data_IF_676556271896
#
_entry.id   IF_676556271896
#
_cell.length_a   1.000
_cell.length_b   1.000
_cell.length_c   1.000
_cell.angle_alpha   90.00
_cell.angle_beta   90.00
_cell.angle_gamma   90.00
#
_symmetry.space_group_name_H-M   'P 1'
#
loop_
_entity.id
_entity.type
_entity.pdbx_description
1 polymer ?
#
# COMPACT_ATOMS: atom_id res chain seq x y z
N UNK A 1 -17.32 -67.70 -36.38
CA UNK A 1 -18.17 -67.34 -35.74
C UNK A 1 -18.11 -68.16 -34.07
N UNK A 2 -17.80 -67.13 -33.50
CA UNK A 2 -17.41 -67.16 -32.11
C UNK A 2 -18.26 -66.37 -31.23
N UNK A 3 -19.60 -66.33 -30.61
CA UNK A 3 -20.45 -65.31 -29.95
C UNK A 3 -20.11 -64.90 -28.56
N UNK A 4 -19.75 -63.65 -28.25
CA UNK A 4 -19.40 -62.93 -27.07
C UNK A 4 -20.53 -62.92 -26.02
N UNK A 5 -20.60 -63.96 -24.68
CA UNK A 5 -21.09 -63.75 -23.62
C UNK A 5 -20.87 -62.28 -22.97
N UNK A 6 -22.33 -61.66 -23.39
CA UNK A 6 -22.43 -60.69 -22.15
C UNK A 6 -22.81 -61.06 -21.18
N UNK A 7 -21.82 -60.67 -20.04
CA UNK A 7 -22.31 -61.13 -18.54
C UNK A 7 -22.90 -59.77 -17.98
N UNK A 8 -23.94 -60.26 -17.27
CA UNK A 8 -25.09 -59.14 -16.49
C UNK A 8 -24.70 -59.33 -15.36
N UNK A 9 -24.67 -58.28 -14.97
CA UNK A 9 -23.94 -57.65 -13.79
C UNK A 9 -25.03 -57.96 -12.58
N UNK A 10 -25.03 -58.71 -11.60
CA UNK A 10 -26.15 -58.48 -10.91
C UNK A 10 -25.87 -57.96 -10.28
N UNK A 11 -27.83 -57.22 -9.44
CA UNK A 11 -28.33 -56.26 -8.59
C UNK A 11 -27.11 -55.94 -7.40
N UNK A 12 -26.33 -57.14 -6.52
CA UNK A 12 -25.34 -57.13 -5.52
C UNK A 12 -24.46 -56.60 -5.60
N UNK A 13 -23.50 -57.06 -6.82
CA UNK A 13 -22.45 -56.48 -7.27
C UNK A 13 -22.71 -55.01 -8.03
N UNK A 14 -24.05 -54.67 -8.20
CA UNK A 14 -24.12 -53.08 -8.63
C UNK A 14 -24.37 -52.10 -7.44
N UNK A 15 -24.87 -52.77 -6.12
CA UNK A 15 -24.99 -52.24 -5.06
C UNK A 15 -23.74 -52.50 -4.25
N UNK A 16 -22.75 -52.56 -4.19
CA UNK A 16 -21.26 -52.70 -4.10
C UNK A 16 -20.62 -51.93 -4.42
N UNK A 17 -20.71 -51.88 -5.72
CA UNK A 17 -19.84 -50.73 -6.56
C UNK A 17 -20.77 -49.02 -6.66
N UNK A 18 -21.46 -49.40 -6.17
CA UNK A 18 -22.46 -47.75 -5.76
C UNK A 18 -21.78 -47.58 -4.13
N UNK A 19 -21.93 -48.15 -3.43
CA UNK A 19 -21.37 -48.30 -2.16
C UNK A 19 -19.62 -47.83 -1.77
N UNK A 20 -19.21 -47.84 -2.83
CA UNK A 20 -17.46 -48.31 -3.26
C UNK A 20 -17.64 -46.41 -3.57
N UNK A 21 -18.33 -46.26 -4.33
CA UNK A 21 -18.32 -44.76 -5.44
C UNK A 21 -18.96 -43.60 -4.49
N UNK A 22 -19.38 -43.87 -3.36
CA UNK A 22 -20.14 -42.76 -2.53
C UNK A 22 -19.28 -42.43 -1.15
N UNK A 23 -18.18 -43.15 -0.92
CA UNK A 23 -17.20 -42.96 -0.12
C UNK A 23 -15.41 -42.11 -0.29
N UNK A 24 -15.56 -41.90 -1.85
CA UNK A 24 -14.42 -40.92 -2.48
C UNK A 24 -14.79 -39.94 -2.63
N UNK A 25 -15.95 -38.88 -2.31
CA UNK A 25 -16.41 -37.63 -2.88
C UNK A 25 -16.82 -36.63 -1.80
N UNK A 26 -16.11 -37.08 -0.47
CA UNK A 26 -15.89 -36.25 1.23
C UNK A 26 -14.32 -35.45 0.44
N UNK A 27 -13.74 -35.10 -0.24
CA UNK A 27 -13.09 -34.23 -0.26
C UNK A 27 -13.76 -32.70 0.27
N UNK A 28 -12.85 -32.28 1.94
CA UNK A 28 -13.77 -30.98 2.26
C UNK A 28 -13.60 -30.31 1.80
N UNK A 29 -15.16 -29.97 0.91
CA UNK A 29 -15.56 -28.21 1.05
C UNK A 29 -15.04 -27.64 2.39
N UNK A 30 -13.97 -26.74 2.25
CA UNK A 30 -13.99 -25.67 3.91
C UNK A 30 -15.24 -25.23 4.17
N UNK A 31 -15.31 -26.35 5.59
CA UNK A 31 -16.81 -26.08 6.18
C UNK A 31 -16.68 -24.37 6.66
N UNK A 32 -17.66 -24.21 5.58
CA UNK A 32 -18.22 -22.55 5.88
C UNK A 32 -18.38 -22.62 7.34
N UNK A 33 -17.72 -22.46 7.98
CA UNK A 33 -17.93 -21.80 9.39
C UNK A 33 -18.91 -21.06 9.72
N UNK A 34 -20.42 -21.27 10.35
CA UNK A 34 -21.22 -20.74 10.85
C UNK A 34 -20.46 -19.66 11.91
N UNK A 35 -19.60 -18.76 11.41
CA UNK A 35 -19.88 -17.72 11.92
C UNK A 35 -20.72 -17.47 12.72
N UNK A 36 -20.65 -17.02 14.51
CA UNK A 36 -21.79 -16.85 15.40
C UNK A 36 -22.04 -15.22 15.15
N UNK A 37 -22.25 -14.47 16.16
CA UNK A 37 -22.45 -13.02 16.47
C UNK A 37 -21.14 -12.84 16.96
N UNK A 38 -19.83 -14.05 17.26
CA UNK A 38 -18.96 -13.52 18.12
C UNK A 38 -18.19 -13.36 17.31
N UNK A 39 -17.84 -13.75 16.25
CA UNK A 39 -17.09 -14.01 15.19
C UNK A 39 -16.70 -12.85 14.08
N UNK A 40 -17.43 -11.45 14.68
CA UNK A 40 -17.87 -10.18 13.58
C UNK A 40 -16.59 -9.52 14.40
N UNK A 41 -15.58 -8.86 13.09
CA UNK A 41 -14.29 -8.28 12.98
C UNK A 41 -15.47 -6.72 13.33
N UNK A 42 -14.91 -5.78 14.83
CA UNK A 42 -15.17 -4.80 14.24
C UNK A 42 -14.36 -3.64 14.65
N UNK A 43 -14.47 -3.19 13.01
CA UNK A 43 -13.16 -1.93 13.41
C UNK A 43 -13.87 -0.33 13.58
N UNK A 44 -12.46 0.36 13.86
CA UNK A 44 -12.47 1.42 13.97
C UNK A 44 -11.89 2.20 12.67
N UNK A 45 -12.24 3.45 12.91
CA UNK A 45 -11.47 3.97 11.00
C UNK A 45 -11.21 5.36 12.06
N UNK A 46 -9.79 5.90 11.80
CA UNK A 46 -9.31 7.15 12.08
C UNK A 46 -8.54 7.86 10.93
N UNK A 47 -9.31 9.33 10.75
CA UNK A 47 -9.66 9.84 9.03
C UNK A 47 -10.81 9.03 8.51
N UNK A 48 -11.92 9.46 8.77
CA UNK A 48 -12.90 9.36 7.66
C UNK A 48 -13.15 9.88 6.52
N UNK A 49 -11.36 10.65 5.98
CA UNK A 49 -11.63 11.36 4.58
C UNK A 49 -11.73 10.32 3.37
N UNK A 50 -11.50 11.11 2.21
CA UNK A 50 -11.52 10.17 0.98
C UNK A 50 -10.81 8.85 0.87
N UNK A 51 -9.49 8.81 1.39
CA UNK A 51 -9.05 7.38 1.30
C UNK A 51 -9.57 6.07 2.81
N UNK A 52 -9.69 7.02 3.88
CA UNK A 52 -10.88 6.36 4.60
C UNK A 52 -11.92 5.66 4.40
N UNK A 53 -13.16 6.43 3.93
CA UNK A 53 -14.09 5.90 3.14
C UNK A 53 -13.96 4.91 2.09
N UNK A 54 -12.79 4.72 1.26
CA UNK A 54 -12.30 3.79 -0.10
C UNK A 54 -12.16 2.55 1.10
N UNK A 55 -11.12 2.53 2.07
CA UNK A 55 -11.09 1.34 2.84
C UNK A 55 -11.94 0.76 3.42
N UNK A 56 -12.97 1.46 4.15
CA UNK A 56 -14.34 1.23 4.85
C UNK A 56 -14.97 0.24 3.77
N UNK A 57 -15.29 0.89 2.62
CA UNK A 57 -16.02 0.37 1.50
C UNK A 57 -15.34 -1.46 1.17
N UNK A 58 -14.29 -0.99 0.88
CA UNK A 58 -13.65 -2.72 0.65
C UNK A 58 -13.84 -3.16 2.10
N UNK A 59 -13.43 -3.18 2.92
CA UNK A 59 -13.64 -3.85 3.91
C UNK A 59 -15.26 -4.04 4.48
N UNK A 60 -16.48 -3.43 4.15
CA UNK A 60 -17.85 -3.92 4.49
C UNK A 60 -18.38 -4.76 3.72
N UNK A 61 -17.68 -4.57 2.56
CA UNK A 61 -17.87 -6.02 1.68
C UNK A 61 -17.31 -7.67 1.82
N UNK A 62 -16.43 -7.40 2.83
CA UNK A 62 -15.75 -8.47 3.28
C UNK A 62 -16.96 -9.32 4.39
N UNK A 63 -17.51 -10.81 4.62
CA UNK A 63 -18.04 -11.07 5.38
C UNK A 63 -17.77 -11.00 7.25
N UNK A 64 -18.75 -10.78 7.79
CA UNK A 64 -18.97 -10.37 9.20
C UNK A 64 -17.61 -9.47 9.83
N UNK A 65 -17.79 -8.24 8.78
CA UNK A 65 -16.98 -6.82 9.09
C UNK A 65 -17.64 -5.89 9.47
N UNK A 66 -17.76 -5.61 10.60
CA UNK A 66 -18.02 -3.89 10.54
C UNK A 66 -17.79 -3.04 11.61
N UNK A 67 -18.01 -1.25 11.19
CA UNK A 67 -17.57 -0.45 11.78
C UNK A 67 -18.13 0.01 12.78
N UNK A 68 -17.50 0.16 13.53
CA UNK A 68 -18.43 0.56 15.37
C UNK A 68 -17.90 1.86 15.66
N UNK A 69 -16.90 2.34 15.60
CA UNK A 69 -16.27 3.95 15.45
C UNK A 69 -15.53 4.64 14.62
N UNK A 70 -15.85 5.96 14.40
CA UNK A 70 -15.08 6.66 13.95
C UNK A 70 -14.81 7.27 14.28
N UNK A 71 -13.07 8.05 14.15
CA UNK A 71 -12.92 9.54 14.48
C UNK A 71 -11.88 10.49 13.58
N UNK A 72 -12.12 11.87 13.61
CA UNK A 72 -11.83 12.08 12.55
C UNK A 72 -11.89 13.97 12.81
N UNK A 73 -10.68 14.87 12.89
CA UNK A 73 -10.90 16.31 13.24
C UNK A 73 -11.90 17.16 12.60
N UNK A 74 -12.62 16.69 11.27
CA UNK A 74 -13.33 17.15 10.64
C UNK A 74 -15.22 17.16 10.89
N UNK A 75 -15.78 17.54 11.94
CA UNK A 75 -16.76 17.25 11.84
C UNK A 75 -18.10 16.24 10.66
N UNK A 76 -17.60 17.08 9.61
CA UNK A 76 -18.24 16.63 8.04
C UNK A 76 -17.94 15.01 7.94
N UNK A 77 -16.76 14.97 8.41
CA UNK A 77 -16.22 13.23 8.14
C UNK A 77 -16.72 12.10 8.79
N UNK A 78 -17.92 12.71 9.81
CA UNK A 78 -18.46 11.69 11.02
C UNK A 78 -19.73 11.48 9.87
N UNK A 79 -20.57 12.46 9.53
CA UNK A 79 -21.74 12.03 8.58
C UNK A 79 -21.30 11.79 7.51
N UNK A 80 -20.82 12.16 6.83
CA UNK A 80 -20.05 11.39 5.68
C UNK A 80 -19.44 9.71 5.63
N UNK A 81 -18.92 9.40 6.88
CA UNK A 81 -18.82 8.03 7.53
C UNK A 81 -20.51 7.30 7.98
N UNK A 82 -20.78 7.95 8.61
CA UNK A 82 -22.22 7.40 9.19
C UNK A 82 -23.27 7.15 8.24
N UNK A 83 -23.17 7.43 6.58
CA UNK A 83 -24.14 7.75 5.48
C UNK A 83 -23.88 6.08 5.19
N UNK A 84 -22.79 5.38 5.33
CA UNK A 84 -22.35 4.01 5.25
C UNK A 84 -22.59 2.71 6.67
N UNK A 85 -22.57 3.77 7.67
CA UNK A 85 -22.32 2.82 9.11
C UNK A 85 -23.13 3.58 9.88
N UNK A 86 -24.45 3.76 9.83
CA UNK A 86 -25.57 4.87 10.33
C UNK A 86 -25.17 4.61 12.38
N UNK A 87 -24.48 3.43 12.21
CA UNK A 87 -24.22 2.60 13.88
C UNK A 87 -23.21 3.02 14.39
N UNK A 88 -22.03 3.82 13.77
CA UNK A 88 -20.77 4.18 14.24
C UNK A 88 -20.91 5.26 15.12
N UNK A 89 -20.24 5.42 15.88
CA UNK A 89 -19.77 6.29 16.96
C UNK A 89 -18.69 7.19 17.21
N UNK A 90 -18.89 8.35 16.87
CA UNK A 90 -18.16 9.53 15.89
C UNK A 90 -17.30 10.31 17.07
N UNK A 91 -16.21 10.51 16.76
CA UNK A 91 -15.41 11.25 17.44
C UNK A 91 -14.80 12.35 16.94
N UNK A 92 -14.15 13.28 17.67
CA UNK A 92 -13.08 14.07 17.29
C UNK A 92 -11.60 13.73 17.36
N UNK A 93 -11.46 13.32 18.73
CA UNK A 93 -10.21 12.39 19.28
C UNK A 93 -10.07 11.31 19.12
N UNK A 94 -9.16 10.22 18.32
CA UNK A 94 -8.65 9.66 17.33
C UNK A 94 -8.40 8.11 19.26
N UNK A 95 -8.09 8.83 20.17
CA UNK A 95 -7.90 8.30 21.83
C UNK A 95 -9.50 7.97 21.92
N UNK A 96 -10.37 8.48 22.21
CA UNK A 96 -11.67 8.04 22.32
C UNK A 96 -12.29 7.19 21.67
N UNK A 97 -11.87 6.66 20.75
CA UNK A 97 -12.36 5.47 20.04
C UNK A 97 -11.33 4.08 20.25
N UNK A 98 -10.02 4.47 20.70
CA UNK A 98 -9.16 3.44 21.22
C UNK A 98 -9.37 2.81 22.08
N UNK A 99 -10.21 4.02 22.94
CA UNK A 99 -10.90 3.29 24.56
C UNK A 99 -11.72 2.58 24.36
N UNK A 100 -12.54 1.99 23.00
CA UNK A 100 -13.43 1.23 23.46
C UNK A 100 -12.72 -0.02 23.14
N UNK A 101 -13.47 -1.15 24.04
CA UNK A 101 -13.79 -2.34 24.53
C UNK A 101 -13.81 -3.40 23.01
N UNK A 102 -14.73 -3.18 22.34
CA UNK A 102 -15.95 -3.44 21.35
C UNK A 102 -15.11 -2.98 19.54
N UNK A 103 -13.66 -2.11 19.94
CA UNK A 103 -13.05 -2.28 18.56
C UNK A 103 -11.84 -3.18 18.64
N UNK A 104 -12.21 -4.52 17.59
CA UNK A 104 -11.17 -4.95 17.45
C UNK A 104 -9.61 -5.25 16.70
N UNK A 105 -9.78 -4.28 15.65
CA UNK A 105 -9.11 -3.55 14.70
C UNK A 105 -9.16 -2.00 14.62
N UNK A 106 -8.15 -1.61 13.94
CA UNK A 106 -8.15 -0.07 13.11
C UNK A 106 -7.65 -0.01 12.01
N UNK A 107 -8.43 0.92 11.07
CA UNK A 107 -8.00 1.55 9.78
C UNK A 107 -7.45 3.16 10.00
N UNK A 108 -6.31 3.28 9.68
CA UNK A 108 -5.64 5.02 9.90
C UNK A 108 -5.78 5.27 8.63
N UNK A 109 -6.12 6.14 8.60
CA UNK A 109 -6.34 6.79 6.86
C UNK A 109 -5.94 7.97 7.22
N UNK A 110 -5.42 8.68 8.26
CA UNK A 110 -5.03 10.22 8.60
C UNK A 110 -4.27 10.56 7.27
N UNK A 111 -3.91 12.05 7.67
CA UNK A 111 -2.55 12.87 6.91
C UNK A 111 -1.46 12.41 7.36
N UNK A 112 -0.39 11.60 6.68
CA UNK A 112 0.96 11.55 7.02
C UNK A 112 1.35 11.84 8.11
N UNK A 113 1.53 12.99 8.99
CA UNK A 113 2.46 13.73 9.53
C UNK A 113 1.75 13.08 11.20
N UNK A 114 0.16 12.50 11.29
CA UNK A 114 -0.33 12.11 11.91
C UNK A 114 -0.03 9.81 12.40
N UNK A 115 0.56 9.88 11.22
CA UNK A 115 0.43 8.34 11.32
C UNK A 115 0.97 7.51 12.20
N UNK A 116 2.34 8.28 12.24
CA UNK A 116 3.10 7.21 13.64
C UNK A 116 2.16 7.56 14.82
N UNK A 117 1.70 8.49 15.56
CA UNK A 117 0.86 9.06 16.15
C UNK A 117 -0.08 7.95 16.76
N UNK A 118 -0.57 7.80 15.65
CA UNK A 118 -2.12 6.86 15.12
C UNK A 118 -1.58 5.73 15.48
N UNK A 119 -0.13 5.09 14.75
CA UNK A 119 -0.07 4.19 14.93
C UNK A 119 0.11 3.45 16.46
N UNK A 120 1.17 3.88 17.15
CA UNK A 120 1.14 4.16 18.11
C UNK A 120 0.63 3.39 19.06
N UNK A 121 -0.13 4.50 19.37
CA UNK A 121 -1.86 4.96 19.87
C UNK A 121 -2.15 3.66 19.75
N UNK A 122 -2.68 2.95 18.69
CA UNK A 122 -3.34 1.89 17.93
C UNK A 122 -2.98 0.50 19.16
N UNK A 123 -1.70 0.66 18.64
CA UNK A 123 -0.65 -0.72 19.35
C UNK A 123 -0.75 -1.04 20.88
N UNK A 124 -0.43 0.41 20.95
CA UNK A 124 -1.00 0.74 22.91
C UNK A 124 -1.78 -0.23 23.42
N UNK A 125 -2.85 0.55 22.55
CA UNK A 125 -4.27 0.01 22.99
C UNK A 125 -4.58 -1.56 22.63
N UNK A 126 -3.92 -2.12 22.13
CA UNK A 126 -4.00 -3.93 22.06
C UNK A 126 -4.86 -3.63 20.91
N UNK A 127 -4.47 -3.28 19.94
CA UNK A 127 -5.54 -3.11 18.43
C UNK A 127 -4.63 -3.55 17.56
N UNK A 128 -5.45 -4.72 16.45
CA UNK A 128 -5.17 -5.03 15.29
C UNK A 128 -4.76 -3.69 14.11
N UNK A 129 -4.05 -3.48 13.40
CA UNK A 129 -3.70 -2.24 12.28
C UNK A 129 -3.85 -2.16 10.85
N UNK A 130 -4.15 -1.94 10.26
CA UNK A 130 -4.07 -1.26 9.20
C UNK A 130 -3.58 0.32 8.82
N UNK A 131 -2.60 0.70 9.04
CA UNK A 131 -1.85 1.71 8.50
C UNK A 131 -1.63 1.53 7.06
N UNK A 132 -2.27 3.47 6.66
CA UNK A 132 -2.28 3.74 5.00
C UNK A 132 -0.44 4.20 5.11
N UNK A 133 -0.34 4.22 4.13
CA UNK A 133 0.93 4.51 3.45
C UNK A 133 1.58 6.16 3.14
N UNK A 134 2.39 6.51 3.38
CA UNK A 134 3.54 6.09 3.84
C UNK A 134 3.93 5.78 5.24
N UNK A 135 4.14 4.84 5.76
CA UNK A 135 4.20 4.43 7.45
C UNK A 135 4.48 5.51 8.48
N UNK A 136 4.74 6.66 7.91
CA UNK A 136 5.53 7.58 8.90
C UNK A 136 5.83 8.93 8.13
N UNK A 137 5.87 10.15 8.84
CA UNK A 137 6.47 11.47 8.25
C UNK A 137 7.90 11.40 8.47
N UNK A 138 8.76 10.82 9.53
CA UNK A 138 9.81 10.91 9.30
C UNK A 138 11.13 9.35 9.83
N UNK A 139 12.09 9.47 9.71
CA UNK A 139 12.76 8.18 9.95
C UNK A 139 12.89 7.89 11.86
N UNK A 140 13.00 8.85 12.59
CA UNK A 140 12.92 8.44 13.57
C UNK A 140 11.43 7.88 13.57
N UNK A 141 10.34 8.46 13.46
CA UNK A 141 9.00 7.84 13.70
C UNK A 141 8.60 6.11 13.01
N UNK A 142 9.56 5.90 12.07
CA UNK A 142 10.07 4.67 11.25
C UNK A 142 10.62 3.90 11.98
N UNK A 143 11.68 4.44 13.03
CA UNK A 143 12.31 3.45 13.80
C UNK A 143 11.60 3.40 14.89
N UNK A 144 10.73 4.24 15.91
CA UNK A 144 9.23 3.65 16.85
C UNK A 144 8.55 3.11 16.42
N UNK A 145 7.48 3.19 15.20
CA UNK A 145 7.15 1.80 14.94
C UNK A 145 6.98 0.59 14.89
N UNK A 146 8.41 0.72 13.84
CA UNK A 146 8.48 -0.63 13.74
C UNK A 146 9.10 -1.11 15.26
N UNK A 147 10.08 -0.76 16.19
CA UNK A 147 10.26 -1.15 17.66
C UNK A 147 9.21 -1.27 18.25
N UNK A 148 8.26 -0.66 18.29
CA UNK A 148 6.55 -0.69 19.13
C UNK A 148 5.87 -2.00 18.40
N UNK A 149 5.93 -2.23 17.19
CA UNK A 149 5.28 -3.54 16.35
C UNK A 149 5.93 -4.60 16.63
N UNK A 150 7.72 -4.93 16.83
CA UNK A 150 8.35 -5.95 17.12
C UNK A 150 8.19 -6.25 18.87
N UNK A 151 7.43 -5.35 19.55
CA UNK A 151 6.93 -5.85 21.22
C UNK A 151 6.03 -6.20 20.86
N UNK A 152 4.87 -6.11 20.12
CA UNK A 152 3.59 -6.28 19.53
C UNK A 152 3.59 -7.86 19.03
N UNK A 153 2.01 -8.47 19.51
CA UNK A 153 1.59 -9.63 18.69
C UNK A 153 0.64 -9.17 17.98
N UNK A 154 0.28 -8.03 17.93
CA UNK A 154 -0.71 -6.98 16.91
C UNK A 154 -0.79 -7.50 15.58
N UNK A 155 -1.48 -8.25 14.65
CA UNK A 155 -1.58 -7.54 13.23
C UNK A 155 -1.45 -6.11 12.79
N UNK A 156 -0.31 -6.42 11.96
CA UNK A 156 -0.05 -4.79 11.65
C UNK A 156 0.12 -4.80 9.68
N UNK A 157 -0.32 -4.20 8.89
CA UNK A 157 -0.42 -4.03 7.51
C UNK A 157 -0.77 -2.51 7.37
N UNK A 158 0.14 -2.82 6.23
CA UNK A 158 0.29 -0.95 5.70
C UNK A 158 0.05 -1.27 4.30
N UNK A 159 -0.57 -0.03 4.02
CA UNK A 159 -1.32 0.33 3.21
C UNK A 159 -0.68 0.09 1.67
N UNK A 160 0.49 -1.15 0.94
CA UNK A 160 1.54 -0.83 0.60
C UNK A 160 0.62 -1.76 -0.51
N UNK A 161 -0.23 -1.61 -1.27
CA UNK A 161 -0.88 -2.41 -2.35
C UNK A 161 -0.46 -3.45 -3.24
N UNK A 162 0.75 -2.49 -4.32
CA UNK A 162 1.22 -3.69 -5.30
C UNK A 162 2.23 -4.52 -4.80
N UNK A 163 2.45 -4.68 -3.20
CA UNK A 163 2.90 -6.29 -3.07
C UNK A 163 1.92 -7.16 -3.03
N UNK A 164 0.12 -7.09 -2.92
CA UNK A 164 -0.68 -7.78 -2.88
C UNK A 164 -1.03 -8.32 -4.36
N UNK A 165 -0.24 -7.71 -5.34
CA UNK A 165 -0.45 -8.04 -6.92
C UNK A 165 0.22 -9.45 -7.54
N UNK A 166 -0.47 -9.99 -8.61
CA UNK A 166 -0.32 -10.87 -9.51
C UNK A 166 1.26 -10.66 -10.07
N UNK A 167 0.94 -9.61 -10.47
CA UNK A 167 2.44 -9.12 -11.06
C UNK A 167 3.72 -9.10 -10.21
N UNK A 168 3.42 -8.56 -8.43
CA UNK A 168 4.54 -9.10 -7.42
C UNK A 168 4.93 -10.51 -7.57
N UNK A 169 3.63 -11.37 -7.87
CA UNK A 169 4.06 -12.56 -7.43
C UNK A 169 4.51 -13.20 -8.61
N UNK A 170 4.31 -13.13 -9.44
CA UNK A 170 5.18 -13.22 -10.70
C UNK A 170 6.64 -12.60 -11.08
N UNK A 171 6.80 -11.46 -10.72
CA UNK A 171 8.03 -10.80 -10.84
C UNK A 171 8.90 -11.54 -9.53
N UNK A 172 8.70 -11.42 -8.38
CA UNK A 172 9.57 -12.17 -7.47
C UNK A 172 9.84 -13.49 -7.75
N UNK A 173 9.18 -14.38 -8.11
CA UNK A 173 9.06 -15.62 -8.57
C UNK A 173 10.28 -15.56 -9.92
N UNK A 174 10.29 -14.96 -10.88
CA UNK A 174 11.04 -14.62 -11.86
C UNK A 174 12.97 -14.47 -11.05
N UNK A 175 12.55 -13.92 -9.86
CA UNK A 175 13.77 -13.22 -9.81
C UNK A 175 14.25 -14.40 -8.61
N UNK A 176 13.45 -15.13 -7.97
CA UNK A 176 13.93 -16.07 -7.18
C UNK A 176 14.71 -16.99 -8.10
N UNK A 177 13.86 -17.60 -9.50
CA UNK A 177 14.45 -18.38 -10.10
C UNK A 177 15.83 -18.53 -10.82
N UNK A 178 16.18 -17.00 -11.00
CA UNK A 178 17.27 -17.07 -11.12
C UNK A 178 17.49 -16.41 -12.73
N UNK A 179 16.05 -16.35 -13.20
CA UNK A 179 16.09 -15.81 -14.87
C UNK A 179 16.26 -14.88 -14.99
N UNK A 180 16.21 -13.77 -14.51
CA UNK A 180 16.82 -12.75 -14.50
C UNK A 180 18.18 -12.25 -14.43
N UNK A 181 19.14 -13.09 -14.22
CA UNK A 181 20.11 -12.94 -13.77
C UNK A 181 20.73 -12.19 -12.88
N UNK A 182 22.14 -11.42 -12.89
CA UNK A 182 22.56 -10.16 -11.72
C UNK A 182 21.82 -9.01 -12.27
N UNK A 183 20.78 -7.87 -11.11
CA UNK A 183 20.61 -6.86 -11.55
C UNK A 183 20.97 -5.91 -10.89
N UNK A 184 21.41 -5.06 -12.18
CA UNK A 184 22.38 -4.03 -11.31
C UNK A 184 21.74 -2.27 -11.49
N UNK A 185 20.44 -2.45 -12.54
CA UNK A 185 19.41 -1.25 -12.42
C UNK A 185 18.24 -1.28 -12.47
N UNK A 186 17.45 -0.85 -11.90
CA UNK A 186 16.08 -0.23 -11.71
C UNK A 186 15.57 0.75 -12.16
N UNK A 187 14.75 1.07 -13.44
CA UNK A 187 14.10 2.45 -13.80
C UNK A 187 12.65 2.13 -13.21
N UNK A 188 12.33 3.31 -12.49
CA UNK A 188 11.33 3.40 -12.22
C UNK A 188 10.40 4.80 -12.55
N UNK A 189 8.93 5.18 -12.76
CA UNK A 189 8.51 6.05 -13.30
C UNK A 189 6.94 6.25 -12.45
N UNK A 190 6.51 7.53 -12.40
CA UNK A 190 5.07 7.82 -13.02
C UNK A 190 4.69 9.26 -13.11
N UNK A 191 4.64 9.52 -14.39
CA UNK A 191 3.75 10.48 -15.07
C UNK A 191 2.31 10.95 -15.19
N UNK A 192 1.92 11.99 -14.52
CA UNK A 192 0.46 12.97 -14.52
C UNK A 192 0.60 13.78 -15.23
N UNK A 193 -0.72 13.64 -15.41
CA UNK A 193 -1.23 15.29 -16.05
C UNK A 193 -2.90 15.72 -15.56
N UNK A 194 -2.45 16.82 -14.82
CA UNK A 194 -4.14 17.07 -14.44
C UNK A 194 -4.50 18.19 -15.61
N UNK A 195 -5.85 18.76 -15.69
CA UNK A 195 -6.50 19.65 -16.61
C UNK A 195 -5.64 21.31 -16.12
N UNK A 196 -5.80 22.15 -17.19
CA UNK A 196 -4.63 23.07 -16.98
C UNK A 196 -5.38 23.87 -15.76
N UNK A 197 -4.91 24.45 -14.78
CA UNK A 197 -5.24 25.51 -13.73
C UNK A 197 -6.27 24.55 -12.77
N UNK A 198 -6.07 23.11 -12.35
CA UNK A 198 -6.35 21.89 -11.72
C UNK A 198 -4.96 21.04 -10.82
N UNK A 199 -4.23 22.25 -10.82
CA UNK A 199 -2.71 21.66 -9.96
C UNK A 199 -3.05 20.11 -9.02
N UNK A 200 -2.33 19.19 -9.55
CA UNK A 200 -2.42 17.66 -8.86
C UNK A 200 -2.49 17.75 -7.04
N UNK A 201 -3.72 16.94 -6.98
CA UNK A 201 -3.83 17.13 -5.34
C UNK A 201 -4.58 18.04 -4.75
N UNK A 202 -5.00 19.46 -5.37
CA UNK A 202 -5.45 20.64 -5.03
C UNK A 202 -6.96 20.25 -4.87
N UNK A 203 -7.82 20.41 -3.91
CA UNK A 203 -9.43 20.29 -4.05
C UNK A 203 -9.90 21.63 -3.38
N UNK A 204 -11.10 21.97 -4.20
CA UNK A 204 -11.70 23.14 -3.33
C UNK A 204 -11.79 23.13 -2.02
N UNK A 205 -11.60 24.02 -1.03
CA UNK A 205 -12.47 24.07 0.31
C UNK A 205 -13.44 24.22 0.34
N UNK A 206 -14.33 23.37 0.91
CA UNK A 206 -15.60 23.38 1.36
C UNK A 206 -15.71 24.64 2.32
N UNK A 207 -17.16 25.27 2.13
CA UNK A 207 -17.86 25.97 2.58
C UNK A 207 -17.92 25.82 4.55
N UNK A 208 -18.13 24.96 4.86
CA UNK A 208 -18.17 24.20 6.07
C UNK A 208 -17.00 24.24 7.18
N UNK A 209 -15.88 24.27 5.83
CA UNK A 209 -14.16 23.96 6.71
C UNK A 209 -13.85 25.57 7.26
N UNK A 210 -14.46 25.46 8.44
CA UNK A 210 -14.00 26.38 9.18
C UNK A 210 -13.77 26.11 10.85
N UNK A 211 -12.68 27.24 11.34
CA UNK A 211 -12.34 26.75 12.72
C UNK A 211 -13.14 25.71 14.14
N UNK A 212 -14.24 26.52 14.01
CA UNK A 212 -15.78 25.80 14.30
C UNK A 212 -15.63 23.78 14.21
N UNK A 213 -15.75 23.84 12.80
CA UNK A 213 -16.03 22.33 12.43
C UNK A 213 -14.81 21.53 12.47
N UNK A 214 -13.59 21.85 12.58
CA UNK A 214 -12.47 21.33 12.38
C UNK A 214 -11.46 21.85 13.98
N UNK A 215 -11.28 20.74 14.69
CA UNK A 215 -10.27 20.82 15.49
C UNK A 215 -8.94 20.51 15.43
N UNK A 216 -8.25 21.73 14.87
CA UNK A 216 -7.28 21.99 14.76
C UNK A 216 -5.91 21.92 15.38
N UNK A 217 -6.01 22.01 16.58
CA UNK A 217 -5.04 21.55 17.59
C UNK A 217 -4.85 19.95 17.45
N UNK A 218 -5.93 19.28 16.83
CA UNK A 218 -6.26 17.47 17.06
C UNK A 218 -4.87 17.71 15.46
N UNK A 219 -5.22 18.32 14.53
CA UNK A 219 -4.60 18.24 13.37
C UNK A 219 -3.33 18.24 13.37
N UNK A 220 -3.02 19.56 14.19
CA UNK A 220 -1.60 19.86 13.95
C UNK A 220 -0.69 18.91 14.92
N UNK A 221 -1.41 17.71 15.23
CA UNK A 221 -0.51 16.67 16.15
C UNK A 221 1.35 17.32 16.96
N UNK A 222 0.96 18.11 17.51
CA UNK A 222 2.42 18.73 17.96
C UNK A 222 3.05 19.61 17.59
N UNK A 223 2.90 20.21 16.22
CA UNK A 223 3.49 20.77 15.19
C UNK A 223 3.15 22.32 16.08
N UNK A 224 4.18 23.70 16.04
CA UNK A 224 3.98 24.78 16.30
C UNK A 224 2.50 25.10 15.76
N UNK A 225 1.87 25.85 17.08
CA UNK A 225 0.47 26.40 17.19
C UNK A 225 0.54 27.48 16.02
N UNK A 226 -0.68 27.45 15.06
CA UNK A 226 -0.96 28.65 14.17
C UNK A 226 -2.33 28.63 14.07
N UNK A 227 -2.86 29.85 13.78
CA UNK A 227 -4.38 30.29 12.75
C UNK A 227 -4.51 28.93 12.03
N UNK A 228 -6.21 28.97 12.03
CA UNK A 228 -6.54 27.68 11.61
C UNK A 228 -6.33 28.35 10.09
N UNK A 229 -6.15 27.51 9.08
CA UNK A 229 -6.01 28.00 7.75
C UNK A 229 -6.66 26.05 6.72
N UNK A 230 -7.77 26.80 6.43
CA UNK A 230 -8.76 25.69 5.20
C UNK A 230 -7.86 25.77 4.24
N UNK A 231 -7.31 26.37 4.29
CA UNK A 231 -6.60 25.26 2.23
C UNK A 231 -5.30 24.29 2.67
N UNK A 232 -4.79 24.55 3.91
CA UNK A 232 -3.79 24.18 4.31
C UNK A 232 -4.38 22.76 4.93
N UNK A 233 -5.42 22.77 5.26
CA UNK A 233 -6.37 21.62 6.36
C UNK A 233 -6.42 20.39 4.86
N UNK A 234 -7.56 20.96 3.93
CA UNK A 234 -7.57 20.75 2.70
C UNK A 234 -6.95 19.34 2.30
N UNK A 235 -5.49 20.50 1.76
CA UNK A 235 -4.97 20.63 1.07
C UNK A 235 -3.29 20.17 1.73
N UNK A 236 -3.44 19.46 2.40
CA UNK A 236 -2.36 18.90 3.23
C UNK A 236 -1.23 18.60 2.51
N UNK A 237 -0.95 17.66 1.40
CA UNK A 237 -0.12 17.21 0.51
C UNK A 237 0.51 18.21 -0.23
N UNK A 238 0.05 19.47 0.06
CA UNK A 238 1.12 20.38 -0.62
C UNK A 238 1.92 20.90 0.36
N UNK A 239 2.31 20.58 1.30
CA UNK A 239 2.93 21.21 2.00
C UNK A 239 3.78 20.11 3.27
N UNK A 240 5.49 20.73 2.79
CA UNK A 240 6.23 19.86 4.28
C UNK A 240 5.81 19.45 4.98
N UNK A 241 5.45 20.40 5.75
CA UNK A 241 4.72 20.19 7.62
C UNK A 241 3.80 18.94 7.79
N UNK A 242 3.01 18.68 6.91
CA UNK A 242 1.82 17.67 6.54
C UNK A 242 2.28 16.52 6.22
N UNK A 243 3.20 16.22 5.17
CA UNK A 243 3.27 15.41 3.99
C UNK A 243 4.95 15.18 3.56
N UNK A 244 5.08 14.50 2.51
CA UNK A 244 6.71 14.27 1.93
C UNK A 244 6.37 13.99 0.57
N UNK A 245 5.00 14.97 0.05
CA UNK A 245 4.86 15.09 -0.92
C UNK A 245 4.77 14.05 -2.57
N UNK A 246 5.21 14.24 -3.62
CA UNK A 246 5.33 12.98 -4.51
C UNK A 246 6.06 12.09 -4.32
N UNK A 247 7.14 11.93 -3.52
CA UNK A 247 7.60 10.82 -2.69
C UNK A 247 7.25 10.21 -1.84
N UNK A 248 6.48 10.38 -1.19
CA UNK A 248 5.48 9.74 0.21
C UNK A 248 3.89 9.26 -0.72
N UNK A 249 3.75 9.94 -1.19
CA UNK A 249 2.28 9.97 -1.79
C UNK A 249 2.31 8.81 -3.17
N UNK A 250 3.92 8.86 -3.62
CA UNK A 250 3.13 8.08 -4.54
C UNK A 250 4.90 6.54 -4.98
N UNK A 251 5.81 7.43 -4.90
CA UNK A 251 7.12 6.56 -4.94
C UNK A 251 7.17 5.28 -4.19
N UNK A 252 7.13 5.36 -3.19
CA UNK A 252 6.39 4.37 -2.12
C UNK A 252 5.38 2.98 -2.80
N UNK A 253 4.68 3.33 -3.54
CA UNK A 253 4.21 2.30 -4.05
C UNK A 253 5.01 1.40 -4.78
N UNK A 254 5.51 2.18 -6.17
CA UNK A 254 6.53 1.49 -6.82
C UNK A 254 8.08 1.13 -5.84
N UNK A 255 8.32 1.67 -4.89
CA UNK A 255 9.38 1.36 -4.42
C UNK A 255 9.11 0.05 -3.22
N UNK A 256 8.28 -0.14 -2.91
CA UNK A 256 7.64 -1.37 -2.32
C UNK A 256 7.82 -2.27 -2.70
N UNK A 257 7.05 -2.63 -4.62
CA UNK A 257 7.15 -3.20 -5.08
C UNK A 257 8.49 -3.71 -5.53
N UNK A 258 9.72 -2.68 -5.85
CA UNK A 258 11.07 -3.56 -6.79
C UNK A 258 11.88 -3.90 -5.54
N UNK A 259 11.63 -3.05 -4.04
CA UNK A 259 12.37 -3.51 -2.54
C UNK A 259 11.48 -5.15 -2.42
N UNK A 260 10.41 -5.50 -2.35
CA UNK A 260 9.58 -6.80 -1.97
C UNK A 260 10.43 -7.85 -3.04
N UNK A 261 10.07 -7.60 -4.83
CA UNK A 261 10.65 -7.93 -5.17
C UNK A 261 11.65 -8.63 -5.45
N UNK A 262 12.93 -7.63 -5.36
CA UNK A 262 14.09 -8.11 -5.11
C UNK A 262 14.82 -8.50 -3.95
N UNK A 263 14.11 -8.07 -2.57
CA UNK A 263 14.01 -8.52 -1.30
C UNK A 263 15.30 -7.36 -0.66
N UNK A 264 15.36 -6.31 -0.94
CA UNK A 264 16.11 -5.12 -0.89
C UNK A 264 15.91 -4.82 0.48
N UNK A 265 17.28 -4.29 1.36
CA UNK A 265 17.42 -3.31 2.30
C UNK A 265 17.22 -2.36 2.41
N UNK A 266 17.06 -1.39 3.34
CA UNK A 266 17.32 -0.20 2.98
C UNK A 266 18.17 0.50 2.19
N UNK A 267 18.42 1.49 1.53
CA UNK A 267 19.58 1.93 0.36
C UNK A 267 20.51 2.80 1.33
N UNK A 268 21.88 2.43 0.93
CA UNK A 268 22.92 2.98 1.35
C UNK A 268 23.20 4.40 1.07
N UNK A 269 22.74 5.27 0.28
CA UNK A 269 22.12 6.50 0.15
C UNK A 269 21.14 6.42 -1.13
N UNK A 270 20.96 7.57 -1.05
CA UNK A 270 19.74 8.58 -1.94
C UNK A 270 20.12 10.24 -2.62
N UNK A 271 20.04 10.18 -3.30
CA UNK A 271 20.16 11.44 -4.01
C UNK A 271 18.58 11.59 -4.78
N UNK A 272 17.99 13.51 -4.62
CA UNK A 272 16.86 13.87 -5.43
C UNK A 272 17.34 15.15 -5.85
N UNK A 273 16.89 15.25 -7.36
CA UNK A 273 16.43 16.53 -7.98
C UNK A 273 15.54 17.02 -8.31
N UNK A 274 15.13 18.03 -8.33
CA UNK A 274 13.38 18.79 -8.93
C UNK A 274 12.92 20.05 -8.48
N UNK A 275 12.14 20.33 -8.51
CA UNK A 275 11.39 21.60 -8.21
C UNK A 275 9.65 21.51 -8.63
N UNK A 276 9.14 23.05 -7.88
CA UNK A 276 8.08 22.91 -8.32
C UNK A 276 8.00 23.96 -9.39
N UNK A 277 8.23 23.31 -10.66
CA UNK A 277 8.04 23.95 -12.30
C UNK A 277 6.97 24.06 -13.01
N UNK A 278 6.11 22.85 -12.49
CA UNK A 278 4.76 23.50 -13.53
C UNK A 278 3.76 24.00 -12.61
N UNK A 279 3.35 23.37 -11.55
CA UNK A 279 2.31 23.73 -10.57
C UNK A 279 2.60 24.68 -9.64
N UNK A 280 1.82 26.29 -9.92
CA UNK A 280 2.22 27.37 -9.02
C UNK A 280 0.58 27.74 -8.36
N UNK A 281 0.34 26.79 -7.35
CA UNK A 281 -0.75 26.86 -6.60
C UNK A 281 -0.53 26.84 -5.16
N UNK A 282 1.23 27.19 -4.80
CA UNK A 282 0.97 27.49 -3.64
C UNK A 282 1.50 26.39 -3.11
N UNK A 283 1.91 25.24 -3.45
CA UNK A 283 2.62 23.98 -2.84
C UNK A 283 3.89 24.25 -2.87
N UNK A 284 4.69 23.91 -1.77
CA UNK A 284 5.95 24.22 -1.12
C UNK A 284 6.92 22.60 -1.95
N UNK A 285 6.01 20.92 -2.31
CA UNK A 285 6.61 20.14 -2.31
C UNK A 285 6.62 19.88 -3.97
N UNK A 286 7.88 19.35 -4.17
CA UNK A 286 8.58 19.26 -5.57
C UNK A 286 6.78 18.35 -7.02
N UNK A 287 7.07 19.11 -7.99
CA UNK A 287 6.07 18.22 -9.02
C UNK A 287 7.12 17.71 -9.96
N UNK A 288 8.16 17.87 -9.87
CA UNK A 288 9.06 17.33 -11.09
C UNK A 288 10.22 17.06 -10.75
N UNK A 289 10.58 15.81 -10.11
CA UNK A 289 11.37 14.75 -9.48
C UNK A 289 11.85 13.69 -9.92
N UNK A 290 13.65 13.93 -10.18
CA UNK A 290 14.46 12.55 -10.22
C UNK A 290 15.18 12.02 -8.76
N UNK A 291 15.23 10.83 -8.80
CA UNK A 291 15.74 10.28 -7.57
C UNK A 291 16.54 8.85 -7.78
N UNK A 292 17.44 9.18 -7.09
CA UNK A 292 18.79 8.15 -7.14
C UNK A 292 19.02 6.87 -6.14
N UNK A 293 18.60 6.10 -5.66
CA UNK A 293 18.77 4.82 -4.51
C UNK A 293 20.05 4.28 -4.75
N UNK A 294 21.08 4.13 -4.09
CA UNK A 294 22.29 3.15 -4.04
C UNK A 294 21.81 2.07 -3.01
N UNK A 295 21.67 0.96 -3.77
CA UNK A 295 21.70 -0.44 -2.71
C UNK A 295 23.21 -1.50 -2.44
N UNK A 296 23.24 -1.71 -1.34
CA UNK A 296 24.28 -2.46 -0.82
C UNK A 296 24.71 -3.83 -2.07
N UNK A 297 24.26 -3.91 -3.21
CA UNK A 297 24.34 -4.98 -3.92
C UNK A 297 24.57 -4.47 -5.13
N UNK A 298 25.14 -3.69 -5.24
CA UNK A 298 25.74 -3.09 -6.44
C UNK A 298 24.31 -2.77 -7.42
N UNK A 299 23.65 -1.97 -7.02
CA UNK A 299 22.38 -2.23 -7.79
C UNK A 299 22.20 -0.39 -7.53
N UNK A 300 21.64 0.18 -8.53
CA UNK A 300 20.90 1.57 -8.54
C UNK A 300 19.69 1.29 -8.32
N UNK A 301 18.81 2.13 -7.86
CA UNK A 301 17.17 2.54 -8.34
C UNK A 301 16.90 3.62 -8.84
N UNK A 302 16.33 4.20 -9.68
CA UNK A 302 15.59 5.27 -9.96
C UNK A 302 14.43 5.48 -10.04
N UNK A 303 13.93 6.80 -9.85
CA UNK A 303 12.41 7.10 -9.74
C UNK A 303 11.95 8.48 -10.20
N UNK A 304 11.39 8.70 -11.54
CA UNK A 304 11.02 9.86 -12.23
C UNK A 304 9.41 10.24 -12.32
N UNK A 305 9.58 11.47 -12.04
CA UNK A 305 8.03 11.72 -11.74
C UNK A 305 7.80 13.36 -12.61
N UNK A 306 6.51 13.48 -12.94
CA UNK A 306 6.15 15.00 -13.09
C UNK A 306 4.72 14.77 -13.59
N UNK A 307 4.17 15.88 -12.92
CA UNK A 307 2.62 16.62 -12.72
C UNK A 307 2.15 16.75 -14.29
N UNK A 308 3.13 17.34 -15.20
CA UNK A 308 3.14 17.86 -16.81
C UNK A 308 3.10 17.05 -17.55
N UNK A 309 3.33 16.02 -17.45
CA UNK A 309 2.96 14.66 -18.79
C UNK A 309 2.31 13.61 -18.17
N UNK A 310 1.43 13.13 -18.69
CA UNK A 310 1.31 11.37 -18.37
C UNK A 310 1.13 10.32 -19.04
N UNK A 311 2.29 10.37 -20.34
CA UNK A 311 2.41 10.06 -21.44
C UNK A 311 2.51 8.63 -21.13
N UNK A 312 3.75 8.31 -19.89
CA UNK A 312 4.23 6.99 -19.70
C UNK A 312 3.23 6.08 -18.55
N UNK A 313 2.32 7.19 -17.69
CA UNK A 313 1.98 6.44 -16.53
C UNK A 313 2.82 5.85 -15.85
N UNK A 314 2.46 5.01 -15.24
CA UNK A 314 3.62 4.36 -14.20
C UNK A 314 3.84 3.20 -14.90
N UNK A 315 5.15 2.60 -14.31
CA UNK A 315 5.97 1.45 -14.49
C UNK A 315 7.63 1.05 -13.75
N UNK A 316 7.71 -0.06 -13.83
CA UNK A 316 9.14 -0.13 -13.39
C UNK A 316 9.92 -1.41 -14.48
N UNK A 317 10.97 -1.18 -14.44
CA UNK A 317 12.06 -2.39 -15.24
C UNK A 317 12.87 -2.80 -14.04
N UNK A 318 12.85 -4.01 -14.20
CA UNK A 318 14.28 -4.49 -13.48
C UNK A 318 15.27 -4.86 -14.53
N UNK A 319 16.28 -4.70 -14.63
CA UNK A 319 17.35 -4.75 -15.54
C UNK A 319 18.26 -5.92 -15.11
N UNK A 320 18.94 -6.93 -15.75
CA UNK A 320 19.23 -8.15 -15.04
C UNK A 320 20.07 -8.62 -16.49
N UNK A 321 21.46 -9.13 -15.91
CA UNK A 321 22.10 -10.47 -17.11
C UNK A 321 21.34 -10.82 -18.18
N UNK A 322 20.50 -11.52 -17.64
CA UNK A 322 19.46 -12.66 -17.74
C UNK A 322 18.31 -12.03 -18.55
N UNK A 323 18.09 -11.07 -18.36
CA UNK A 323 16.64 -10.85 -18.79
C UNK A 323 16.08 -9.69 -17.86
N UNK A 324 15.06 -9.03 -18.95
CA UNK A 324 14.25 -7.40 -17.98
C UNK A 324 12.67 -8.34 -17.36
N UNK A 325 12.36 -7.85 -16.22
CA UNK A 325 11.43 -7.88 -15.50
C UNK A 325 10.71 -6.38 -15.84
N UNK A 326 10.02 -6.16 -16.76
CA UNK A 326 8.44 -4.86 -16.78
C UNK A 326 7.80 -4.89 -16.02
N UNK A 327 7.09 -4.31 -15.58
CA UNK A 327 5.82 -3.81 -14.84
C UNK A 327 5.15 -2.53 -15.63
N UNK A 328 4.05 -2.55 -16.29
CA UNK A 328 3.74 -1.31 -16.51
C UNK A 328 2.09 -1.11 -16.22
N UNK A 329 1.85 0.08 -15.74
CA UNK A 329 -0.05 0.55 -15.91
C UNK A 329 -0.14 2.11 -16.32
N UNK A 330 -1.34 2.22 -16.89
CA UNK A 330 -1.88 3.54 -17.74
C UNK A 330 -1.15 3.74 -18.32
N UNK A 331 -0.31 2.70 -19.09
CA UNK A 331 0.49 3.51 -20.38
C UNK A 331 0.32 3.17 -21.87
N UNK A 332 -0.08 4.14 -22.35
CA UNK A 332 -0.52 3.95 -23.63
C UNK A 332 1.22 3.41 -25.04
N UNK A 333 0.48 1.89 -25.41
CA UNK A 333 0.94 1.70 -26.85
C UNK A 333 0.92 3.00 -27.48
N UNK A 334 2.84 2.56 -28.17
CA UNK A 334 2.60 4.04 -28.54
C UNK A 334 2.53 3.76 -30.45
N UNK A 335 2.33 2.21 -31.13
CA UNK A 335 1.72 2.12 -32.00
C UNK A 335 0.15 2.05 -32.34
N UNK A 336 -0.66 1.52 -30.70
CA UNK A 336 -1.91 1.06 -31.35
C UNK A 336 -2.77 1.88 -30.44
N UNK A 337 -2.28 2.66 -29.55
CA UNK A 337 -2.35 3.49 -28.81
C UNK A 337 -3.42 3.59 -27.84
N UNK A 338 -3.55 1.63 -27.56
CA UNK A 338 -4.10 0.99 -26.34
C UNK A 338 -3.69 1.36 -25.29
N UNK A 339 -4.41 1.08 -24.03
CA UNK A 339 -3.66 1.76 -22.90
C UNK A 339 -2.96 -0.12 -22.32
N UNK A 340 -2.14 -0.26 -21.95
CA UNK A 340 -1.39 -1.50 -21.48
C UNK A 340 -1.32 -1.58 -20.02
N UNK A 341 -1.32 -2.77 -19.29
CA UNK A 341 -1.18 -3.05 -18.16
C UNK A 341 -0.58 -4.51 -17.63
N UNK A 342 -0.16 -4.66 -16.56
CA UNK A 342 0.97 -5.87 -16.75
C UNK A 342 2.04 -6.05 -15.88
N UNK A 343 2.58 -7.27 -16.55
CA UNK A 343 3.95 -7.79 -15.83
C UNK A 343 4.00 -8.89 -17.56
N UNK A 344 5.55 -8.56 -17.61
CA UNK A 344 6.50 -9.31 -18.71
C UNK A 344 7.94 -9.34 -18.15
N UNK A 345 8.11 -10.37 -18.44
CA UNK A 345 9.61 -10.96 -18.55
C UNK A 345 10.50 -11.12 -19.65
N UNK A 346 11.43 -10.29 -20.32
CA UNK A 346 11.93 -10.76 -21.75
C UNK A 346 13.64 -10.76 -21.38
N UNK A 347 13.55 -11.70 -22.40
CA UNK A 347 15.36 -12.49 -22.33
C UNK A 347 16.09 -11.44 -22.68
N UNK A 348 17.11 -11.37 -22.12
CA UNK A 348 18.19 -10.75 -22.91
C UNK A 348 18.99 -11.48 -23.93
N UNK A 349 19.02 -11.30 -25.47
CA UNK A 349 19.23 -11.87 -26.68
C UNK A 349 20.70 -12.25 -26.39
N UNK A 350 21.72 -11.35 -25.85
CA UNK A 350 22.99 -11.44 -25.68
C UNK A 350 23.14 -12.65 -25.26
N UNK A 351 22.64 -12.88 -24.21
CA UNK A 351 22.93 -14.13 -22.71
C UNK A 351 21.95 -15.47 -23.08
N UNK A 352 20.63 -14.93 -24.06
CA UNK A 352 19.88 -16.09 -23.52
C UNK A 352 19.12 -15.84 -25.35
N UNK A 353 19.42 -16.46 -26.29
CA UNK A 353 19.19 -15.96 -27.85
C UNK A 353 18.01 -16.89 -27.95
N UNK A 354 17.92 -17.98 -27.69
CA UNK A 354 16.44 -18.91 -27.24
C UNK A 354 15.45 -18.44 -26.38
N UNK A 355 15.94 -17.35 -25.54
CA UNK A 355 14.17 -17.16 -24.76
C UNK A 355 13.27 -16.50 -25.57
N UNK A 356 12.20 -17.12 -24.96
CA UNK A 356 10.93 -16.21 -25.09
C UNK A 356 10.43 -15.71 -24.22
N UNK A 357 9.92 -14.30 -24.29
CA UNK A 357 9.60 -13.55 -23.11
C UNK A 357 8.11 -14.21 -22.94
N UNK A 358 8.15 -13.96 -20.94
CA UNK A 358 6.98 -14.49 -20.40
C UNK A 358 5.78 -13.39 -19.70
N UNK A 359 4.61 -13.95 -20.01
CA UNK A 359 4.03 -12.66 -19.40
C UNK A 359 3.25 -13.34 -17.77
N UNK A 360 3.20 -12.19 -17.20
CA UNK A 360 2.73 -12.97 -15.71
C UNK A 360 1.22 -13.44 -15.78
N UNK A 361 0.33 -14.13 -15.06
CA UNK A 361 -0.25 -14.62 -15.13
C UNK A 361 -1.33 -14.85 -13.62
N UNK A 362 -0.47 -14.59 -12.20
CA UNK A 362 -1.13 -14.73 -10.88
C UNK A 362 -2.19 -13.72 -10.85
N UNK A 363 -3.03 -13.94 -10.09
CA UNK A 363 -3.91 -13.38 -9.99
C UNK A 363 -3.38 -12.64 -8.55
N UNK A 364 -4.61 -11.00 -8.85
CA UNK A 364 -4.02 -9.96 -7.78
C UNK A 364 -4.86 -11.06 -6.39
N UNK A 365 -4.55 -10.48 -5.34
CA UNK A 365 -5.03 -10.64 -3.86
C UNK A 365 -5.65 -9.53 -3.69
N UNK A 366 -7.15 -9.57 -2.93
CA UNK A 366 -7.36 -8.45 -2.42
C UNK A 366 -6.47 -7.88 -1.04
N UNK A 367 -5.81 -7.10 -0.83
CA UNK A 367 -5.09 -6.23 0.11
C UNK A 367 -6.03 -6.54 1.33
N UNK A 368 -7.32 -6.17 1.14
CA UNK A 368 -8.12 -5.75 2.64
C UNK A 368 -8.34 -7.40 3.45
N UNK A 369 -8.57 -7.63 2.23
CA UNK A 369 -9.20 -8.84 2.83
C UNK A 369 -8.15 -10.11 3.27
N UNK A 370 -6.88 -9.78 2.96
CA UNK A 370 -5.70 -10.83 3.23
C UNK A 370 -5.62 -9.75 4.76
N UNK A 371 -5.65 -8.56 4.73
CA UNK A 371 -5.79 -8.24 6.49
C UNK A 371 -6.83 -8.70 7.24
N UNK A 372 -8.05 -8.67 6.70
CA UNK A 372 -9.13 -9.37 7.75
C UNK A 372 -8.89 -10.44 8.28
N UNK A 373 -8.15 -11.66 7.13
CA UNK A 373 -7.83 -13.13 7.46
C UNK A 373 -6.68 -12.97 7.87
N UNK A 374 -6.12 -12.34 7.38
CA UNK A 374 -4.66 -12.39 8.92
C UNK A 374 -5.24 -11.49 10.49
N UNK A 375 -6.05 -10.64 10.41
CA UNK A 375 -6.45 -10.55 11.93
C UNK A 375 -6.85 -11.56 12.34
N UNK A 376 -7.83 -12.86 12.06
CA UNK A 376 -8.57 -13.59 12.41
C UNK A 376 -7.41 -14.90 12.36
N UNK A 377 -6.89 -15.09 11.27
CA UNK A 377 -5.79 -16.54 11.65
C UNK A 377 -4.41 -16.16 12.01
N UNK A 378 -4.21 -14.87 12.66
CA UNK A 378 -2.81 -14.67 13.49
C UNK A 378 -1.49 -14.43 12.36
N UNK A 379 -1.64 -15.03 10.92
CA UNK A 379 -0.68 -14.75 10.17
C UNK A 379 0.03 -13.42 10.04
N UNK A 380 0.88 -13.32 9.42
CA UNK A 380 1.63 -11.97 8.56
C UNK A 380 1.26 -11.60 7.44
N UNK A 381 0.40 -10.82 7.35
CA UNK A 381 -0.02 -9.72 6.04
C UNK A 381 1.23 -9.69 4.89
N UNK A 382 0.45 -9.67 3.98
CA UNK A 382 1.32 -9.34 2.84
C UNK A 382 2.48 -8.12 2.76
N UNK A 383 1.81 -7.33 3.28
CA UNK A 383 2.75 -5.46 3.78
C UNK A 383 3.13 -5.38 5.31
N UNK A 384 3.88 -6.32 5.84
CA UNK A 384 3.92 -6.21 7.06
C UNK A 384 4.85 -5.11 7.44
N UNK A 385 5.11 -4.62 9.26
CA UNK A 385 5.89 -3.26 9.25
C UNK A 385 7.15 -3.28 8.67
N UNK A 386 7.72 -4.32 8.37
CA UNK A 386 9.26 -4.27 7.81
C UNK A 386 9.07 -3.61 6.16
N UNK A 387 8.45 -3.89 5.89
CA UNK A 387 8.27 -3.32 4.15
C UNK A 387 7.66 -2.11 4.48
N UNK A 388 6.76 -1.85 5.56
CA UNK A 388 6.53 -0.52 6.20
C UNK A 388 7.25 0.76 5.98
N UNK A 389 8.51 0.00 7.00
CA UNK A 389 9.70 0.59 7.54
C UNK A 389 10.75 0.77 6.59
N UNK A 390 11.24 -0.32 5.41
CA UNK A 390 12.56 -0.06 4.65
C UNK A 390 11.92 0.98 4.04
N UNK A 391 10.70 0.88 2.89
CA UNK A 391 9.97 1.73 1.96
C UNK A 391 9.95 3.23 2.68
N UNK A 392 9.38 3.59 3.76
CA UNK A 392 9.41 5.23 4.30
C UNK A 392 10.64 5.56 4.63
N UNK A 393 12.15 4.74 5.47
CA UNK A 393 13.05 4.98 5.41
C UNK A 393 14.18 5.62 3.79
N UNK A 394 13.61 4.48 2.84
CA UNK A 394 14.11 5.01 1.17
C UNK A 394 13.54 6.38 1.04
N UNK A 395 12.27 6.26 1.05
CA UNK A 395 11.32 8.09 0.65
C UNK A 395 12.02 9.32 1.89
N UNK A 396 12.32 8.84 2.73
CA UNK A 396 12.41 9.94 3.37
C UNK A 396 14.00 10.41 3.43
N UNK A 397 15.23 9.60 2.93
CA UNK A 397 16.45 9.44 2.76
C UNK A 397 16.23 10.41 1.37
N UNK A 398 15.47 10.44 0.32
CA UNK A 398 15.13 11.28 -1.03
C UNK A 398 14.88 12.25 -0.92
N UNK A 399 13.71 12.54 -0.27
CA UNK A 399 13.41 13.92 0.52
C UNK A 399 14.51 14.50 1.25
N UNK A 400 15.30 14.12 2.07
CA UNK A 400 16.41 14.61 2.95
C UNK A 400 17.35 14.99 1.61
N UNK A 401 17.82 14.46 1.20
CA UNK A 401 18.70 14.67 0.07
C UNK A 401 18.43 15.83 -0.83
N UNK A 402 16.69 15.90 -1.23
CA UNK A 402 16.42 16.85 -2.19
C UNK A 402 16.27 18.66 -1.30
N UNK A 403 16.08 18.22 0.40
CA UNK A 403 15.73 19.76 0.93
C UNK A 403 17.16 20.02 1.25
N UNK A 404 18.42 19.09 1.73
CA UNK A 404 19.62 19.25 2.49
C UNK A 404 20.40 19.49 0.44
N UNK A 405 19.72 19.49 -0.43
CA UNK A 405 20.54 19.51 -1.55
C UNK A 405 21.95 18.63 -1.94
N UNK A 406 22.46 17.45 -1.23
CA UNK A 406 23.15 16.66 -1.47
C UNK A 406 22.61 15.40 -0.95
N UNK A 407 23.87 14.86 -1.70
CA UNK A 407 23.69 13.14 -1.37
C UNK A 407 23.21 12.44 0.11
N UNK A 408 22.52 11.91 0.85
CA UNK A 408 22.18 11.40 1.90
C UNK A 408 22.27 10.22 2.15
N UNK A 409 23.38 9.93 3.13
CA UNK A 409 23.59 8.11 3.07
C UNK A 409 23.23 7.79 4.52
N UNK A 410 22.66 6.21 4.37
CA UNK A 410 21.80 5.90 6.10
C UNK A 410 22.21 6.45 6.85
N UNK A 411 23.49 6.46 7.10
CA UNK A 411 23.75 7.10 8.66
C UNK A 411 24.05 8.67 9.09
N UNK A 412 23.76 9.61 8.08
CA UNK A 412 23.64 10.57 7.99
C UNK A 412 21.73 10.72 7.98
N UNK A 413 21.06 10.04 7.62
CA UNK A 413 19.69 9.80 7.64
C UNK A 413 19.51 9.53 9.00
N UNK A 414 19.95 8.39 9.06
CA UNK A 414 19.56 7.89 10.98
C UNK A 414 20.42 9.10 12.08
N UNK A 415 20.97 9.49 11.63
CA UNK A 415 21.56 10.18 12.59
C UNK A 415 20.96 12.11 12.76
N UNK A 416 19.90 12.22 11.76
CA UNK A 416 19.35 13.79 11.75
C UNK A 416 18.17 13.36 12.62
N UNK A 417 17.54 12.00 13.35
CA UNK A 417 16.34 11.88 14.37
C UNK A 417 17.05 11.71 15.42
N UNK A 418 18.47 12.20 16.07
CA UNK A 418 18.89 12.38 17.02
C UNK A 418 19.09 14.11 17.84
N UNK A 419 18.89 14.57 16.82
CA UNK A 419 18.44 16.25 17.50
C UNK A 419 17.50 16.37 17.52
#
# INVERSE_FOLDING_TARGET
MTRKRERTIGRRQFLANTAAAGAAVWVMSPMARVLGANDRLRLGLIGGGARGQELLSQALKLPNVELVAVADVYARRHDEVRRVAPAARAFSDHRRLLDLKDVDAVLVASPLHCHARHFLDTIAAGKDLYAEKTMTWSIPEAEACLAAAKRSDRVIQIGLQHVSTGAFADARKWVADGVVGKVTSVESWMSRNTPRGHGQWVRPVPSDCTADNVQWDLFLDGRPARPFDAFRFINWRLFWEFSGGNITENMVHQLSWIMGVLDLPVPVAAYMSGGVFSEKDGREVPDTIAVTLDFPTDLVVTWQSTFSNSRYGLGERILGSHGTVERVSGSTDMVTGRLTSGVRYDPEKANRPDGAAVLGQSPDQDHMANFVDCVRSRKTPNAPVEVGYRTAVAAHMANLAYRQKARVTAEMAMATGAR
#
